data_IF_222209632133
#
_entry.id   IF_222209632133
#
_cell.length_a   1.000
_cell.length_b   1.000
_cell.length_c   1.000
_cell.angle_alpha   90.00
_cell.angle_beta   90.00
_cell.angle_gamma   90.00
#
_symmetry.space_group_name_H-M   'P 1'
#
loop_
_entity.id
_entity.type
_entity.pdbx_description
1 polymer ?
#
# COMPACT_ATOMS: atom_id res chain seq x y z
N UNK A 1 25.20 -14.15 -14.23
CA UNK A 1 23.69 -13.26 -14.18
C UNK A 1 22.40 -13.81 -14.06
N UNK A 2 22.14 -13.60 -12.65
CA UNK A 2 20.85 -13.89 -12.32
C UNK A 2 19.48 -14.03 -12.49
N UNK A 3 18.89 -14.64 -12.93
CA UNK A 3 17.42 -14.83 -13.80
C UNK A 3 15.97 -14.52 -12.43
N UNK A 4 15.32 -13.90 -13.08
CA UNK A 4 13.94 -13.33 -12.06
C UNK A 4 13.12 -13.52 -12.41
N UNK A 5 11.80 -14.09 -12.17
CA UNK A 5 10.53 -14.02 -13.18
C UNK A 5 9.43 -13.28 -11.99
N UNK A 6 9.18 -12.02 -12.28
CA UNK A 6 8.12 -11.63 -11.45
C UNK A 6 6.68 -12.13 -12.43
N UNK A 7 5.84 -12.88 -11.11
CA UNK A 7 4.35 -13.23 -11.89
C UNK A 7 4.06 -12.66 -11.42
N UNK A 8 2.77 -12.23 -11.82
CA UNK A 8 1.51 -10.85 -11.81
C UNK A 8 0.87 -10.65 -12.73
N UNK A 9 -0.21 -9.71 -12.38
CA UNK A 9 -0.55 -9.45 -13.46
C UNK A 9 -0.40 -7.82 -13.63
N UNK A 10 -0.60 -7.19 -14.74
CA UNK A 10 0.00 -5.37 -15.31
C UNK A 10 -1.78 -5.24 -15.22
N UNK A 11 -2.12 -4.66 -13.75
CA UNK A 11 -3.37 -3.44 -13.83
C UNK A 11 -3.63 -2.38 -13.78
N UNK A 12 -2.95 -1.56 -13.52
CA UNK A 12 -2.26 -0.19 -13.67
C UNK A 12 -2.85 0.34 -11.98
N UNK A 13 -3.01 -1.04 -10.83
CA UNK A 13 -3.05 -0.53 -9.59
C UNK A 13 -2.26 -1.11 -8.42
N UNK A 14 -2.50 -1.42 -7.64
CA UNK A 14 -1.52 -1.75 -6.63
C UNK A 14 -0.70 -2.99 -7.27
N UNK A 15 -1.06 -4.04 -8.05
CA UNK A 15 -0.45 -4.88 -8.36
C UNK A 15 1.07 -4.16 -9.19
N UNK A 16 0.70 -3.65 -10.04
CA UNK A 16 1.36 -2.33 -11.15
C UNK A 16 2.60 -1.68 -10.04
N UNK A 17 2.15 -1.33 -9.25
CA UNK A 17 3.11 -0.75 -8.28
C UNK A 17 4.16 -1.62 -7.35
N UNK A 18 3.42 -2.71 -6.70
CA UNK A 18 4.30 -3.93 -6.51
C UNK A 18 5.24 -4.07 -7.03
N UNK A 19 4.42 -4.84 -8.11
CA UNK A 19 6.38 -4.89 -9.62
C UNK A 19 6.94 -4.19 -9.85
N UNK A 20 6.75 -2.74 -10.15
CA UNK A 20 7.52 -1.87 -10.70
C UNK A 20 8.88 -1.40 -9.04
N UNK A 21 8.18 -1.22 -7.93
CA UNK A 21 9.14 -1.34 -6.77
C UNK A 21 9.73 -2.44 -6.60
N UNK A 22 9.25 -3.48 -6.61
CA UNK A 22 10.49 -4.55 -6.31
C UNK A 22 11.35 -4.80 -7.97
N UNK A 23 10.76 -4.63 -8.91
CA UNK A 23 11.80 -4.69 -9.91
C UNK A 23 12.74 -3.07 -9.77
N UNK A 24 12.30 -2.21 -9.36
CA UNK A 24 13.63 -1.17 -8.80
C UNK A 24 14.61 -1.50 -7.99
N UNK A 25 13.97 -2.17 -6.87
CA UNK A 25 14.99 -2.63 -5.58
C UNK A 25 15.87 -3.42 -6.51
N UNK A 26 15.13 -4.66 -7.29
CA UNK A 26 16.30 -5.48 -7.62
C UNK A 26 17.43 -5.19 -8.56
N UNK A 27 16.84 -4.39 -9.48
CA UNK A 27 17.67 -3.53 -10.60
C UNK A 27 18.51 -3.11 -9.88
N UNK A 28 18.02 -1.76 -9.21
CA UNK A 28 18.98 -0.74 -8.81
C UNK A 28 19.92 -0.88 -7.91
N UNK A 29 19.61 -2.21 -6.94
CA UNK A 29 20.90 -3.06 -6.02
C UNK A 29 21.52 -3.50 -6.95
N UNK A 30 21.25 -4.74 -7.75
CA UNK A 30 22.14 -5.95 -8.09
C UNK A 30 22.67 -5.34 -9.70
N UNK A 31 22.91 -4.00 -10.32
CA UNK A 31 23.28 -3.63 -11.33
C UNK A 31 22.86 -4.69 -12.50
N UNK A 32 24.54 -4.94 -13.35
CA UNK A 32 23.96 -5.43 -14.39
C UNK A 32 24.24 -7.18 -14.08
N UNK A 33 24.28 -7.58 -12.68
CA UNK A 33 24.00 -8.69 -12.75
C UNK A 33 23.09 -9.69 -12.36
N UNK A 34 21.70 -9.27 -11.97
CA UNK A 34 20.66 -9.64 -12.47
C UNK A 34 19.61 -9.40 -13.64
N UNK A 35 18.77 -10.15 -14.31
CA UNK A 35 18.04 -9.98 -15.25
C UNK A 35 16.55 -10.14 -14.41
N UNK A 36 15.60 -9.14 -14.41
CA UNK A 36 14.10 -9.10 -14.30
C UNK A 36 13.44 -9.28 -15.07
N UNK A 37 12.59 -10.23 -15.44
CA UNK A 37 11.52 -10.46 -16.26
C UNK A 37 10.16 -10.56 -16.09
N UNK A 38 8.92 -9.94 -16.44
CA UNK A 38 7.67 -9.58 -15.80
C UNK A 38 7.28 -11.48 -16.88
N UNK A 39 6.26 -11.69 -16.43
CA UNK A 39 5.13 -12.48 -16.66
C UNK A 39 3.95 -12.48 -16.12
N UNK A 40 2.85 -12.44 -17.30
CA UNK A 40 1.13 -12.37 -16.93
C UNK A 40 1.36 -14.09 -15.74
N UNK A 41 0.56 -14.02 -15.08
CA UNK A 41 0.02 -15.26 -13.94
C UNK A 41 -0.22 -15.89 -14.78
N UNK A 42 -1.63 -16.21 -15.80
CA UNK A 42 -1.91 -16.80 -16.44
C UNK A 42 -1.59 -17.20 -17.90
N UNK A 43 -0.16 -16.18 -18.44
CA UNK A 43 0.54 -17.50 -19.91
C UNK A 43 1.30 -18.69 -19.00
N UNK A 44 1.73 -18.73 -20.63
CA UNK A 44 1.91 -20.22 -20.40
C UNK A 44 3.54 -20.29 -20.15
N UNK A 45 3.94 -21.47 -18.86
CA UNK A 45 5.20 -21.51 -18.46
C UNK A 45 6.55 -21.79 -19.05
N UNK A 46 7.50 -21.05 -18.96
CA UNK A 46 8.52 -21.12 -19.33
C UNK A 46 9.29 -22.80 -19.23
N UNK A 47 10.10 -22.72 -20.05
CA UNK A 47 10.76 -24.21 -20.17
C UNK A 47 11.33 -24.22 -18.52
N UNK A 48 11.52 -25.67 -18.48
CA UNK A 48 12.00 -26.52 -16.72
C UNK A 48 13.70 -25.66 -16.46
N UNK A 49 14.15 -24.59 -15.21
CA UNK A 49 15.27 -24.17 -15.33
C UNK A 49 15.75 -22.90 -16.23
N UNK A 50 14.61 -22.37 -16.68
CA UNK A 50 14.93 -20.63 -17.27
C UNK A 50 14.84 -19.70 -16.26
N UNK A 51 14.50 -19.73 -15.32
CA UNK A 51 14.67 -18.66 -14.10
C UNK A 51 15.40 -19.27 -13.03
N UNK A 52 16.31 -18.66 -12.41
CA UNK A 52 17.09 -18.67 -10.89
C UNK A 52 15.95 -18.68 -9.93
N UNK A 53 14.66 -17.51 -9.64
CA UNK A 53 13.82 -17.26 -8.99
C UNK A 53 12.59 -16.44 -9.50
N UNK A 54 11.67 -17.66 -9.23
CA UNK A 54 10.07 -17.07 -9.50
C UNK A 54 9.35 -16.27 -8.31
N UNK A 55 9.13 -14.86 -8.44
CA UNK A 55 8.12 -13.75 -7.39
C UNK A 55 7.13 -14.13 -7.78
N UNK A 56 5.89 -14.65 -7.38
CA UNK A 56 4.40 -14.47 -7.06
C UNK A 56 4.03 -13.37 -6.50
N UNK A 57 3.63 -12.21 -7.04
CA UNK A 57 2.97 -11.12 -6.61
C UNK A 57 1.64 -11.05 -6.33
N UNK A 58 1.24 -11.81 -5.04
CA UNK A 58 -0.39 -11.54 -5.17
C UNK A 58 -0.78 -13.17 -5.33
N UNK A 59 -0.66 -13.00 -7.02
CA UNK A 59 -1.21 -14.28 -7.64
C UNK A 59 -0.38 -15.45 -8.20
N UNK A 60 -0.78 -16.99 -7.77
CA UNK A 60 -0.23 -18.11 -7.52
C UNK A 60 -0.95 -18.75 -8.71
N UNK A 61 0.33 -19.81 -9.32
CA UNK A 61 -0.39 -19.99 -10.56
C UNK A 61 1.08 -21.51 -10.65
N UNK A 62 0.91 -22.62 -9.91
CA UNK A 62 1.93 -23.79 -9.23
C UNK A 62 2.30 -24.22 -10.89
N UNK A 63 1.73 -23.45 -12.04
CA UNK A 63 2.06 -24.27 -13.22
C UNK A 63 3.42 -23.56 -13.41
N UNK A 64 3.67 -22.21 -13.25
CA UNK A 64 5.33 -21.79 -13.24
C UNK A 64 6.43 -22.33 -12.36
N UNK A 65 5.76 -23.71 -11.27
CA UNK A 65 7.23 -23.59 -9.73
C UNK A 65 8.51 -24.86 -10.45
N UNK A 66 8.41 -24.89 -11.73
CA UNK A 66 9.30 -25.81 -12.57
C UNK A 66 10.37 -25.35 -13.22
N UNK A 67 9.57 -23.84 -13.77
CA UNK A 67 10.72 -22.79 -14.55
C UNK A 67 11.59 -22.14 -13.90
N UNK A 68 11.47 -22.30 -12.37
CA UNK A 68 12.85 -21.83 -11.36
C UNK A 68 12.90 -22.87 -10.02
N UNK A 69 13.86 -22.65 -9.42
CA UNK A 69 14.69 -23.22 -8.33
C UNK A 69 13.78 -22.68 -7.24
N UNK A 70 13.98 -21.61 -6.82
CA UNK A 70 13.44 -20.97 -5.61
C UNK A 70 12.06 -20.41 -5.97
N UNK A 71 10.33 -20.51 -5.32
CA UNK A 71 9.48 -20.38 -5.75
C UNK A 71 8.97 -19.36 -5.07
N UNK A 72 9.01 -17.88 -4.84
CA UNK A 72 8.21 -16.89 -3.53
C UNK A 72 7.53 -16.29 -3.93
N UNK A 73 6.44 -16.35 -2.56
CA UNK A 73 5.06 -15.84 -2.87
C UNK A 73 5.37 -14.18 -2.40
N UNK A 74 4.75 -13.15 -2.23
CA UNK A 74 4.59 -11.85 -1.75
C UNK A 74 3.05 -11.98 -2.22
N UNK A 75 1.94 -11.97 -0.92
CA UNK A 75 0.75 -12.40 -0.79
C UNK A 75 0.36 -11.04 -0.44
N UNK A 76 -1.19 -10.56 -0.88
CA UNK A 76 -1.88 -9.93 -0.13
C UNK A 76 -3.10 -10.67 0.14
N UNK A 77 -3.26 -10.97 1.68
CA UNK A 77 -4.32 -11.90 2.18
C UNK A 77 -5.72 -11.70 1.88
N UNK A 78 -5.89 -10.83 1.97
CA UNK A 78 -7.12 -10.45 1.49
C UNK A 78 -7.51 -10.75 -0.14
N UNK A 79 -7.03 -11.62 -1.02
CA UNK A 79 -6.84 -12.06 -2.36
C UNK A 79 -6.34 -13.29 -2.73
N UNK A 80 -5.66 -13.85 -0.96
CA UNK A 80 -5.56 -14.89 -1.62
C UNK A 80 -6.89 -16.51 -1.05
N UNK A 81 -7.33 -17.11 -2.53
CA UNK A 81 -8.10 -17.99 -1.99
C UNK A 81 -7.44 -18.95 -1.81
N UNK A 82 -8.90 -20.03 -1.16
CA UNK A 82 -8.48 -21.38 -0.59
C UNK A 82 -7.90 -22.16 -1.32
N UNK A 83 -8.30 -22.32 -2.45
CA UNK A 83 -7.96 -22.89 -3.59
C UNK A 83 -6.38 -22.66 -3.85
N UNK A 84 -5.68 -22.20 -3.45
CA UNK A 84 -4.45 -21.98 -3.35
C UNK A 84 -3.82 -22.59 -2.30
N UNK A 85 -4.18 -22.96 -0.88
CA UNK A 85 -3.42 -23.43 0.11
C UNK A 85 -2.76 -24.62 -0.28
N UNK A 86 -3.43 -25.84 -1.15
CA UNK A 86 -2.52 -27.02 -1.49
C UNK A 86 -1.03 -27.01 -2.14
N UNK A 87 -1.20 -25.59 -2.68
CA UNK A 87 0.40 -25.41 -3.51
C UNK A 87 1.27 -24.75 -3.04
N UNK A 88 0.66 -24.38 -1.16
CA UNK A 88 1.63 -23.83 -0.43
C UNK A 88 3.35 -24.48 -0.64
N UNK A 89 3.32 -25.94 -0.78
CA UNK A 89 4.09 -26.39 -0.50
C UNK A 89 5.24 -26.51 -1.25
N UNK A 90 4.93 -25.75 -2.97
CA UNK A 90 5.47 -25.98 -3.94
C UNK A 90 6.60 -24.34 -4.06
N UNK A 91 6.36 -24.10 -2.39
CA UNK A 91 6.77 -22.54 -2.25
C UNK A 91 8.01 -22.95 -1.35
N UNK A 92 9.15 -21.95 -1.61
CA UNK A 92 10.18 -22.00 -1.14
C UNK A 92 10.28 -21.16 0.47
N UNK A 93 9.68 -19.98 0.24
CA UNK A 93 9.51 -18.89 0.99
C UNK A 93 8.25 -18.46 0.86
N UNK A 94 7.22 -17.06 1.84
CA UNK A 94 6.67 -16.02 1.25
C UNK A 94 7.19 -14.86 2.34
N UNK A 95 6.89 -13.90 1.77
CA UNK A 95 7.76 -12.76 1.77
C UNK A 95 6.49 -11.82 2.34
N UNK A 96 6.13 -11.34 3.58
CA UNK A 96 5.05 -10.43 3.86
C UNK A 96 5.80 -8.90 3.95
N UNK A 97 4.30 -8.28 3.00
CA UNK A 97 5.01 -6.83 3.35
C UNK A 97 4.49 -5.65 4.68
N UNK A 98 3.29 -6.42 5.22
CA UNK A 98 2.74 -6.31 6.81
C UNK A 98 3.27 -7.40 7.57
N UNK A 99 3.35 -6.96 9.06
CA UNK A 99 3.29 -7.92 10.07
C UNK A 99 1.89 -8.79 10.05
N UNK A 100 0.66 -7.94 9.95
CA UNK A 100 -0.32 -8.93 9.81
C UNK A 100 -0.42 -9.75 8.57
N UNK A 101 0.19 -9.84 7.70
CA UNK A 101 0.94 -10.45 6.62
C UNK A 101 1.19 -11.82 7.21
N UNK A 102 2.79 -11.38 7.65
CA UNK A 102 3.50 -12.37 8.08
C UNK A 102 2.86 -13.28 9.19
N UNK A 103 2.02 -12.93 10.03
CA UNK A 103 1.49 -13.64 11.47
C UNK A 103 0.45 -14.14 10.48
N UNK A 104 -0.32 -13.90 9.76
CA UNK A 104 -1.33 -14.81 8.88
C UNK A 104 -0.83 -15.88 8.09
N UNK A 105 0.40 -15.71 7.42
CA UNK A 105 1.44 -17.01 6.54
C UNK A 105 2.14 -17.71 7.61
N UNK A 106 2.56 -16.97 8.61
CA UNK A 106 3.48 -17.92 9.61
C UNK A 106 2.55 -19.24 9.93
N UNK A 107 1.36 -19.23 10.08
CA UNK A 107 0.32 -20.28 10.44
C UNK A 107 -0.06 -21.48 8.99
N UNK A 108 0.38 -21.05 7.74
CA UNK A 108 -0.01 -21.51 6.56
C UNK A 108 1.54 -22.06 5.71
N UNK A 109 2.86 -21.00 5.87
CA UNK A 109 4.03 -21.81 5.29
C UNK A 109 5.24 -21.30 6.72
N UNK A 110 6.26 -22.62 6.30
CA UNK A 110 7.37 -22.71 7.14
C UNK A 110 7.96 -21.73 7.23
N UNK A 111 8.52 -21.36 5.99
CA UNK A 111 9.64 -19.92 5.72
C UNK A 111 8.72 -18.74 5.42
N UNK A 112 8.53 -17.77 5.93
CA UNK A 112 7.27 -16.80 6.20
C UNK A 112 9.12 -15.73 6.66
N UNK A 113 9.06 -14.61 5.67
CA UNK A 113 10.27 -13.35 5.97
C UNK A 113 9.05 -11.97 6.45
N UNK A 114 8.85 -11.12 7.26
CA UNK A 114 8.88 -10.15 7.02
C UNK A 114 9.81 -9.25 5.77
N UNK A 115 9.42 -8.72 4.91
CA UNK A 115 10.00 -7.94 3.95
C UNK A 115 9.99 -6.28 4.71
N UNK A 116 8.98 -5.81 5.10
CA UNK A 116 8.48 -4.90 5.01
C UNK A 116 8.34 -4.35 3.78
N UNK A 117 8.17 -3.30 3.27
CA UNK A 117 7.81 -2.89 1.59
C UNK A 117 8.18 -1.33 1.83
N UNK A 118 7.50 -0.51 0.31
CA UNK A 118 7.77 1.12 0.39
C UNK A 118 6.54 1.00 -1.05
N UNK A 119 7.12 2.73 -1.32
CA UNK A 119 6.05 3.25 -2.75
C UNK A 119 6.91 4.10 -3.34
N UNK A 120 6.47 4.33 -4.66
CA UNK A 120 7.32 5.52 -4.84
C UNK A 120 6.67 6.86 -3.98
N UNK A 121 8.62 7.46 -4.48
CA UNK A 121 8.34 8.72 -3.65
C UNK A 121 7.43 9.67 -4.63
N UNK A 122 6.51 9.98 -4.06
CA UNK A 122 6.11 11.17 -4.78
C UNK A 122 5.98 12.38 -4.60
N UNK A 123 7.63 13.23 -3.20
CA UNK A 123 7.60 14.22 -3.04
C UNK A 123 8.47 15.55 -4.03
N UNK A 124 7.68 16.46 -4.10
CA UNK A 124 7.59 17.60 -4.78
C UNK A 124 8.45 18.64 -4.12
N UNK A 125 9.16 19.11 -3.74
CA UNK A 125 9.51 20.12 -2.57
C UNK A 125 9.26 21.55 -2.99
N UNK A 126 9.20 21.29 -4.27
CA UNK A 126 8.25 22.91 -5.10
C UNK A 126 6.69 23.47 -5.23
N UNK A 127 6.26 22.68 -4.66
CA UNK A 127 4.77 22.76 -4.25
C UNK A 127 4.57 22.87 -2.99
N UNK A 128 4.00 24.37 -2.73
CA UNK A 128 3.48 24.79 -1.43
C UNK A 128 2.30 24.21 -0.84
N UNK A 129 2.42 23.59 0.40
CA UNK A 129 2.10 22.74 1.22
C UNK A 129 0.68 24.06 1.89
N UNK A 130 -0.44 23.84 1.79
CA UNK A 130 -1.49 24.12 2.36
C UNK A 130 -1.96 23.26 3.69
N UNK A 131 -2.49 24.09 4.50
CA UNK A 131 -3.41 22.94 5.47
C UNK A 131 -5.18 22.91 4.69
N UNK A 132 -4.85 21.78 4.00
CA UNK A 132 -5.98 21.09 3.36
C UNK A 132 -6.26 20.08 3.55
N UNK A 133 -7.48 19.03 3.45
CA UNK A 133 -7.51 17.33 3.44
C UNK A 133 -7.64 17.05 2.10
N UNK A 134 -6.99 16.22 1.85
CA UNK A 134 -6.96 14.86 0.75
C UNK A 134 -6.89 13.44 1.33
N UNK A 135 -8.31 12.82 0.01
CA UNK A 135 -8.99 11.46 0.18
C UNK A 135 -8.31 10.81 -1.06
N UNK A 136 -7.20 10.33 -1.75
CA UNK A 136 -7.14 9.56 -2.90
C UNK A 136 -7.90 8.48 -2.38
N UNK A 137 -9.19 8.05 -2.81
CA UNK A 137 -10.30 6.88 -3.43
C UNK A 137 -9.65 5.60 -4.00
N UNK A 138 -9.21 6.59 -5.21
CA UNK A 138 -9.13 5.55 -6.21
C UNK A 138 -10.25 4.74 -6.49
N UNK A 139 -10.38 3.23 -6.83
CA UNK A 139 -10.87 2.33 -7.36
C UNK A 139 -11.18 1.49 -6.32
N UNK A 140 -10.58 0.75 -5.04
CA UNK A 140 -10.98 -0.18 -3.89
C UNK A 140 -12.37 0.51 -3.44
N UNK A 141 -12.78 -0.61 -2.81
CA UNK A 141 -13.85 -0.37 -1.66
C UNK A 141 -13.56 -0.13 -0.61
N UNK A 142 -12.49 -0.88 -0.12
CA UNK A 142 -11.96 -0.72 0.96
C UNK A 142 -11.31 0.61 1.39
N UNK A 143 -11.53 1.21 0.59
CA UNK A 143 -10.48 2.84 0.83
C UNK A 143 -11.62 3.50 2.19
N UNK A 144 -12.85 2.92 2.47
CA UNK A 144 -13.25 3.82 3.73
C UNK A 144 -13.86 4.89 2.89
N UNK A 145 -14.31 5.33 1.90
CA UNK A 145 -15.01 6.62 1.40
C UNK A 145 -15.70 7.20 1.56
N UNK A 146 -17.16 6.30 1.86
CA UNK A 146 -18.20 6.07 2.88
C UNK A 146 -18.03 6.76 4.15
N UNK A 147 -17.71 6.80 5.01
CA UNK A 147 -16.76 6.84 6.07
C UNK A 147 -16.54 8.45 6.06
N UNK A 148 -15.65 8.44 5.07
CA UNK A 148 -14.92 9.98 4.39
C UNK A 148 -15.89 10.72 4.47
N UNK A 149 -16.74 10.44 3.23
CA UNK A 149 -18.04 11.37 3.29
C UNK A 149 -19.17 11.73 4.54
N UNK A 150 -19.42 10.59 5.57
CA UNK A 150 -19.77 10.75 6.14
C UNK A 150 -19.32 11.94 7.07
N UNK A 151 -18.20 11.39 7.88
CA UNK A 151 -17.23 12.71 8.64
C UNK A 151 -16.93 13.48 8.15
N UNK A 152 -17.12 14.29 6.72
CA UNK A 152 -17.51 15.29 6.24
C UNK A 152 -18.59 16.63 5.99
N UNK A 153 -19.60 15.35 6.63
CA UNK A 153 -20.97 15.95 6.69
C UNK A 153 -20.82 17.03 7.99
N UNK A 154 -20.67 15.80 9.15
CA UNK A 154 -20.64 16.51 10.58
C UNK A 154 -18.82 17.66 10.47
N UNK A 155 -18.22 17.98 9.74
CA UNK A 155 -17.50 19.12 9.60
C UNK A 155 -17.62 20.15 8.87
N UNK A 156 -18.65 21.12 8.44
CA UNK A 156 -19.18 21.36 7.24
C UNK A 156 -18.09 22.52 6.89
N UNK A 157 -17.35 23.16 7.60
CA UNK A 157 -16.46 24.35 7.81
C UNK A 157 -14.88 23.42 7.16
N UNK A 158 -14.95 22.83 7.11
CA UNK A 158 -13.79 21.99 6.34
C UNK A 158 -14.11 21.38 5.24
N UNK A 159 -12.88 22.07 4.31
CA UNK A 159 -13.10 21.11 3.00
C UNK A 159 -12.12 20.57 2.54
N UNK A 160 -12.67 18.97 1.83
CA UNK A 160 -11.82 17.95 1.60
C UNK A 160 -11.71 17.82 -0.16
N UNK A 161 -10.44 17.60 -0.28
CA UNK A 161 -10.60 17.27 -1.52
C UNK A 161 -10.64 15.61 -2.10
N UNK A 162 -11.12 15.16 -2.71
CA UNK A 162 -11.40 13.91 -2.86
C UNK A 162 -10.91 13.19 -4.37
N UNK A 163 -9.93 12.33 -4.58
CA UNK A 163 -9.42 12.14 -5.88
C UNK A 163 -10.00 10.74 -6.57
N UNK A 164 -10.83 10.11 -7.25
CA UNK A 164 -11.73 8.91 -7.25
C UNK A 164 -11.71 8.63 -9.00
N UNK A 165 -11.64 7.01 -9.06
CA UNK A 165 -12.21 7.07 -10.56
C UNK A 165 -13.45 6.36 -10.63
N UNK A 166 -14.04 6.28 -9.47
CA UNK A 166 -15.50 5.64 -9.32
C UNK A 166 -16.81 7.20 -9.54
N UNK A 167 -17.84 7.57 -9.71
CA UNK A 167 -18.62 7.81 -9.40
C UNK A 167 -18.83 8.22 -8.16
N UNK A 168 -19.47 9.44 -7.61
CA UNK A 168 -19.56 9.51 -6.27
C UNK A 168 -21.12 10.26 -6.52
N UNK A 169 -22.30 9.39 -5.22
CA UNK A 169 -23.33 9.86 -5.12
C UNK A 169 -23.68 10.83 -4.28
N UNK A 170 -24.36 11.87 -4.23
CA UNK A 170 -24.51 13.42 -3.45
C UNK A 170 -23.11 13.02 -2.55
N UNK A 171 -21.73 14.02 -2.82
CA UNK A 171 -20.87 14.26 -2.21
C UNK A 171 -21.25 15.68 -0.99
N UNK A 172 -20.91 15.48 0.14
CA UNK A 172 -20.69 16.32 1.12
C UNK A 172 -20.88 17.79 0.20
N UNK A 173 -21.53 19.12 0.49
CA UNK A 173 -21.06 20.35 0.11
C UNK A 173 -19.89 20.92 0.39
N UNK A 174 -18.85 20.28 1.03
CA UNK A 174 -18.19 20.68 1.43
C UNK A 174 -16.87 19.67 0.70
N UNK A 175 -17.03 18.67 0.06
CA UNK A 175 -16.01 17.63 -0.47
C UNK A 175 -16.16 17.80 -2.40
N UNK A 176 -15.08 18.27 -2.44
CA UNK A 176 -14.82 18.65 -3.97
C UNK A 176 -14.34 17.26 -4.80
N UNK A 177 -15.18 17.00 -5.43
CA UNK A 177 -14.85 15.30 -6.24
C UNK A 177 -13.96 15.46 -7.33
N UNK A 178 -13.11 15.10 -7.51
CA UNK A 178 -12.28 15.09 -8.80
C UNK A 178 -11.83 13.74 -9.44
N UNK A 179 -12.05 13.74 -10.71
CA UNK A 179 -11.80 12.30 -11.32
C UNK A 179 -10.45 11.84 -11.40
N UNK A 180 -9.79 10.55 -12.25
CA UNK A 180 -8.84 10.84 -12.37
C UNK A 180 -8.02 11.45 -12.62
N UNK A 181 -6.92 11.35 -11.77
CA UNK A 181 -5.60 12.71 -12.77
C UNK A 181 -4.31 11.66 -13.08
N UNK A 182 -3.73 13.13 -13.68
CA UNK A 182 -2.54 11.87 -14.41
C UNK A 182 -1.66 11.81 -13.02
N UNK A 183 -0.52 11.26 -13.42
CA UNK A 183 0.94 11.48 -12.35
C UNK A 183 1.43 12.66 -12.28
N UNK A 184 1.26 13.46 -12.59
CA UNK A 184 2.02 14.78 -12.36
C UNK A 184 0.82 15.87 -11.57
N UNK A 185 -0.30 15.33 -12.02
CA UNK A 185 -1.28 16.27 -10.99
C UNK A 185 -1.53 15.72 -9.90
N UNK A 186 -1.46 14.76 -9.79
CA UNK A 186 -1.81 13.57 -8.70
C UNK A 186 -0.33 13.96 -7.70
N UNK A 187 0.88 14.15 -8.22
CA UNK A 187 1.67 14.32 -7.00
C UNK A 187 2.09 15.75 -6.95
N UNK A 188 1.44 16.85 -7.44
CA UNK A 188 1.14 18.02 -7.34
C UNK A 188 0.31 18.13 -6.08
N UNK A 189 -1.42 17.73 -6.69
CA UNK A 189 -2.15 17.69 -5.36
C UNK A 189 -1.70 16.98 -4.21
N UNK A 190 -0.99 16.17 -3.78
CA UNK A 190 -0.55 14.84 -2.95
C UNK A 190 0.42 16.34 -1.96
N UNK A 191 1.53 16.78 -3.01
CA UNK A 191 1.90 17.86 -1.70
C UNK A 191 1.59 19.01 -1.34
N UNK A 192 0.34 19.37 -2.51
CA UNK A 192 -0.02 20.69 -1.80
C UNK A 192 -0.87 20.30 -0.80
N UNK A 193 -1.69 19.33 -0.02
CA UNK A 193 -1.88 18.59 0.91
C UNK A 193 -1.81 18.37 1.96
N UNK A 194 -1.62 19.06 2.99
CA UNK A 194 -1.01 18.80 4.52
C UNK A 194 -1.46 17.75 5.08
N UNK A 195 -2.55 16.80 5.27
CA UNK A 195 -3.61 16.26 5.97
C UNK A 195 -4.16 15.08 4.64
N UNK A 196 -3.68 13.87 4.55
CA UNK A 196 -4.35 12.87 4.01
C UNK A 196 -5.65 11.88 4.43
N UNK A 197 -6.62 11.74 4.16
CA UNK A 197 -7.24 10.32 4.97
C UNK A 197 -7.13 9.12 3.94
N UNK A 198 -6.46 8.06 4.85
CA UNK A 198 -6.71 7.28 4.62
C UNK A 198 -6.72 5.82 5.13
N UNK A 199 -8.54 6.30 5.51
CA UNK A 199 -9.24 4.95 6.42
C UNK A 199 -9.55 3.76 5.30
N UNK A 200 -8.30 3.55 5.28
CA UNK A 200 -8.95 1.71 4.85
C UNK A 200 -9.25 0.80 5.94
N UNK A 201 -9.81 0.06 5.36
CA UNK A 201 -10.58 -1.23 6.33
C UNK A 201 -9.36 -2.79 6.28
N UNK A 202 -8.66 -2.60 5.07
CA UNK A 202 -7.56 -3.45 5.00
C UNK A 202 -6.99 -3.12 3.03
N UNK A 203 -5.57 -3.30 3.53
CA UNK A 203 -5.09 -3.34 2.03
C UNK A 203 -3.91 -4.54 2.37
N UNK A 204 -3.21 -5.15 1.49
CA UNK A 204 -2.41 -6.04 1.33
C UNK A 204 -1.02 -5.33 1.71
N UNK A 205 -0.54 -3.89 1.43
CA UNK A 205 0.36 -3.18 2.12
C UNK A 205 -0.20 -2.06 2.29
N UNK A 206 -0.89 -1.24 1.78
CA UNK A 206 -1.60 0.25 1.33
C UNK A 206 -0.85 1.30 1.10
N UNK A 207 -0.12 0.94 -0.16
CA UNK A 207 0.57 2.22 -1.18
C UNK A 207 0.14 3.31 -0.86
N UNK A 208 -1.30 3.74 -0.90
CA UNK A 208 -1.38 5.14 -1.17
C UNK A 208 -0.94 5.87 0.23
N UNK A 209 -1.30 5.19 1.62
CA UNK A 209 -1.32 5.66 2.92
C UNK A 209 0.72 5.83 2.68
N UNK A 210 1.30 4.61 2.05
CA UNK A 210 2.62 5.11 2.15
C UNK A 210 3.68 6.56 0.88
N UNK A 211 2.58 6.47 0.01
CA UNK A 211 3.11 7.33 -1.18
C UNK A 211 2.71 9.17 -0.02
N UNK A 212 1.35 9.27 1.05
CA UNK A 212 1.36 9.99 1.51
C UNK A 212 2.15 10.51 2.48
N UNK A 213 3.11 9.21 3.20
CA UNK A 213 4.28 9.53 4.51
C UNK A 213 5.22 9.87 3.05
N UNK A 214 5.50 9.96 1.93
CA UNK A 214 6.05 9.70 1.26
C UNK A 214 6.32 11.82 0.61
N UNK A 215 5.29 11.71 0.64
CA UNK A 215 4.95 13.25 0.71
C UNK A 215 5.54 14.29 1.90
N UNK A 216 5.51 13.83 2.78
CA UNK A 216 5.40 14.42 3.76
C UNK A 216 4.35 14.80 4.78
N UNK A 217 3.33 14.52 4.29
CA UNK A 217 1.55 14.57 4.84
C UNK A 217 1.48 13.88 6.12
N UNK A 218 0.33 14.83 7.47
CA UNK A 218 0.01 13.64 8.29
C UNK A 218 -1.03 12.95 7.94
N UNK A 219 -0.85 11.40 8.30
CA UNK A 219 -1.88 10.69 7.57
C UNK A 219 -3.11 10.72 8.77
N UNK A 220 -4.32 10.48 8.16
CA UNK A 220 -5.30 9.80 9.16
C UNK A 220 -5.77 8.87 8.78
N UNK A 221 -5.56 7.32 9.72
CA UNK A 221 -6.01 5.89 9.50
C UNK A 221 -6.62 5.41 9.94
N UNK A 222 -7.01 4.09 9.83
CA UNK A 222 -7.84 3.30 10.38
C UNK A 222 -6.79 2.63 11.63
N UNK A 223 -7.22 2.48 13.24
CA UNK A 223 -6.81 2.29 13.83
C UNK A 223 -6.57 0.46 13.83
N UNK A 224 -6.17 0.18 12.91
CA UNK A 224 -6.36 -1.63 12.61
C UNK A 224 -5.24 -2.22 11.81
N UNK A 225 -4.63 -3.11 12.26
CA UNK A 225 -3.73 -3.41 10.90
C UNK A 225 -4.19 -4.20 9.53
N UNK A 226 -3.65 -4.09 8.62
CA UNK A 226 -2.33 -3.37 9.15
C UNK A 226 -1.74 -1.98 8.53
N UNK A 227 -3.22 -1.31 8.32
CA UNK A 227 -3.28 0.15 8.56
C UNK A 227 -2.59 0.86 9.17
N UNK A 228 -2.33 0.65 10.61
CA UNK A 228 -1.37 1.68 11.88
C UNK A 228 -0.43 0.95 11.89
N UNK A 229 0.34 -0.29 11.35
CA UNK A 229 1.77 -0.31 10.49
C UNK A 229 2.08 0.48 10.39
N UNK A 230 1.87 1.65 9.12
CA UNK A 230 2.19 2.61 8.53
C UNK A 230 2.21 4.04 9.28
N UNK A 231 1.09 4.00 10.18
CA UNK A 231 1.08 5.34 10.64
C UNK A 231 1.39 5.15 12.29
N UNK A 232 1.91 5.47 12.97
CA UNK A 232 2.17 6.17 14.45
C UNK A 232 1.97 7.66 14.54
N UNK A 233 1.78 7.37 16.28
CA UNK A 233 1.60 8.72 17.05
C UNK A 233 2.47 10.08 16.81
N UNK A 234 3.48 9.64 16.68
CA UNK A 234 4.47 10.98 16.07
C UNK A 234 4.22 11.30 14.52
N UNK A 235 3.60 10.94 13.93
CA UNK A 235 3.38 11.46 12.36
C UNK A 235 2.08 11.12 11.77
N UNK A 236 1.06 10.88 12.45
CA UNK A 236 -0.15 10.67 12.14
C UNK A 236 -1.08 10.80 13.35
N UNK A 237 -2.70 10.29 12.64
CA UNK A 237 -3.51 9.86 13.92
C UNK A 237 -4.41 8.37 13.20
N UNK A 238 -4.71 7.85 14.55
CA UNK A 238 -5.48 6.50 14.07
C UNK A 238 -6.76 6.56 14.62
N UNK A 239 -7.77 6.74 14.01
CA UNK A 239 -9.26 6.71 14.13
C UNK A 239 -9.83 5.32 14.28
N UNK A 240 -10.67 5.00 15.85
CA UNK A 240 -10.93 3.98 15.96
C UNK A 240 -11.74 3.05 14.90
N UNK A 241 -12.13 1.93 15.27
CA UNK A 241 -13.16 1.68 14.56
C UNK A 241 -14.78 0.74 15.14
N UNK A 242 -15.68 0.50 14.10
CA UNK A 242 -17.15 -0.20 14.51
C UNK A 242 -17.30 -0.72 14.00
N UNK A 243 -16.93 -1.81 13.46
CA UNK A 243 -17.05 -3.04 12.85
C UNK A 243 -15.83 -3.95 12.12
N UNK A 244 -16.22 -5.12 11.49
CA UNK A 244 -15.26 -5.94 11.10
C UNK A 244 -16.05 -6.45 10.19
N UNK A 245 -15.42 -7.08 8.74
CA UNK A 245 -15.61 -8.05 7.92
C UNK A 245 -14.70 -8.66 7.42
N UNK A 246 -14.78 -9.96 6.60
CA UNK A 246 -13.66 -11.25 6.58
C UNK A 246 -13.40 -11.11 4.61
N UNK A 247 -12.45 -11.48 4.42
CA UNK A 247 -12.07 -10.95 2.61
C UNK A 247 -11.04 -12.09 2.97
N UNK A 248 -11.49 -13.59 2.66
CA UNK A 248 -9.98 -14.66 2.44
C UNK A 248 -9.88 -14.75 3.51
N UNK A 249 -8.84 -14.31 3.40
CA UNK A 249 -7.75 -14.49 5.12
C UNK A 249 -7.52 -13.37 5.58
N UNK A 250 -7.82 -12.11 4.89
CA UNK A 250 -7.89 -10.90 5.98
C UNK A 250 -9.05 -10.51 6.51
N UNK A 251 -8.93 -9.75 7.99
CA UNK A 251 -10.07 -9.27 8.52
C UNK A 251 -10.21 -7.91 8.51
N UNK A 252 -10.72 -7.23 7.81
CA UNK A 252 -11.53 -6.24 6.98
C UNK A 252 -11.39 -5.00 8.60
N UNK A 253 -11.39 -4.26 9.01
CA UNK A 253 -11.81 -3.25 10.28
C UNK A 253 -12.04 -2.38 9.93
N UNK A 254 -13.47 -1.61 9.96
CA UNK A 254 -14.11 -0.69 9.48
C UNK A 254 -14.00 0.39 9.85
N UNK A 255 -13.43 1.50 10.18
CA UNK A 255 -13.22 2.88 10.69
C UNK A 255 -14.61 3.37 11.13
N UNK A 256 -14.96 3.78 12.72
CA UNK A 256 -15.53 4.28 13.16
C UNK A 256 -16.13 6.02 12.75
N UNK A 257 -16.81 6.22 12.14
CA UNK A 257 -17.23 7.70 11.53
C UNK A 257 -17.06 8.68 12.48
N UNK A 258 -17.51 8.64 13.40
CA UNK A 258 -17.67 9.67 14.98
C UNK A 258 -15.54 10.13 14.96
N UNK A 259 -15.43 8.39 15.51
CA UNK A 259 -13.67 8.73 15.51
C UNK A 259 -12.80 9.60 14.26
N UNK A 260 -13.19 8.93 13.30
CA UNK A 260 -12.48 9.77 11.90
C UNK A 260 -13.03 11.36 11.93
N UNK A 261 -13.83 11.83 12.17
CA UNK A 261 -14.08 13.32 12.29
C UNK A 261 -13.80 14.08 13.51
N UNK A 262 -13.29 13.43 14.60
CA UNK A 262 -12.70 13.42 15.96
C UNK A 262 -11.07 13.91 15.29
N UNK A 263 -10.72 12.99 14.56
CA UNK A 263 -9.08 13.25 14.11
C UNK A 263 -8.65 14.28 13.01
N UNK A 264 -10.00 14.40 12.06
CA UNK A 264 -10.23 15.42 11.20
C UNK A 264 -9.98 16.77 11.76
N UNK A 265 -10.86 16.97 12.66
CA UNK A 265 -11.03 18.56 13.33
C UNK A 265 -9.92 18.11 14.70
N UNK A 266 -9.17 17.10 15.34
CA UNK A 266 -8.01 17.74 15.95
C UNK A 266 -6.81 18.11 14.94
N UNK A 267 -6.32 17.35 13.69
CA UNK A 267 -5.54 17.84 12.71
C UNK A 267 -5.90 19.48 11.98
N UNK A 268 -7.25 19.79 11.97
CA UNK A 268 -7.46 20.71 11.38
C UNK A 268 -7.49 22.26 12.39
N UNK A 269 -7.38 21.76 13.88
CA UNK A 269 -7.41 22.74 14.86
C UNK A 269 -5.67 23.21 14.82
N UNK A 270 -4.86 22.04 14.58
CA UNK A 270 -3.62 22.07 14.69
C UNK A 270 -3.03 23.02 13.61
N UNK A 271 -1.70 23.91 14.66
CA UNK A 271 -1.51 24.83 13.65
C UNK A 271 -0.47 24.49 12.59
N UNK A 272 -0.84 25.35 11.12
CA UNK A 272 0.48 24.70 9.62
C UNK A 272 1.53 23.60 10.12
N UNK A 273 2.13 25.32 10.73
CA UNK A 273 3.47 24.10 11.44
C UNK A 273 4.01 22.83 12.20
N UNK A 274 2.49 22.58 13.12
CA UNK A 274 2.67 21.61 13.61
C UNK A 274 2.42 20.34 13.32
N UNK A 275 1.48 20.44 11.64
CA UNK A 275 1.46 19.44 10.67
C UNK A 275 2.47 19.20 9.60
N UNK A 276 3.35 20.39 8.98
CA UNK A 276 4.57 20.32 8.34
C UNK A 276 5.80 19.41 9.72
N UNK A 277 5.89 19.66 10.62
CA UNK A 277 6.96 19.11 11.79
C UNK A 277 6.19 17.41 11.44
N UNK A 278 5.15 16.75 12.15
CA UNK A 278 4.65 15.82 11.97
C UNK A 278 4.45 15.40 10.83
N UNK A 279 4.49 15.94 9.49
CA UNK A 279 4.86 15.85 7.84
C UNK A 279 6.35 15.29 7.94
N UNK A 280 7.19 15.82 8.52
CA UNK A 280 8.88 15.89 7.99
C UNK A 280 9.09 14.27 8.84
N UNK A 281 8.53 14.04 9.89
CA UNK A 281 8.70 12.85 10.64
C UNK A 281 7.87 11.66 10.05
N UNK A 282 7.00 11.86 9.36
CA UNK A 282 6.17 10.90 8.36
C UNK A 282 7.31 10.46 7.10
N UNK A 283 8.13 11.67 6.75
CA UNK A 283 8.73 11.79 4.97
C UNK A 283 9.83 10.87 5.68
N UNK A 284 10.99 10.80 7.13
CA UNK A 284 11.88 10.77 7.83
C UNK A 284 11.52 8.64 7.47
N UNK A 285 10.27 8.76 8.26
CA UNK A 285 10.10 7.15 8.71
C UNK A 285 9.79 6.24 7.25
N UNK A 286 9.26 7.01 6.16
CA UNK A 286 9.37 6.67 4.54
C UNK A 286 10.75 6.34 4.11
N UNK A 287 11.56 6.96 4.15
CA UNK A 287 12.84 7.31 3.75
C UNK A 287 13.60 5.98 4.68
N UNK A 288 13.73 5.71 5.71
CA UNK A 288 14.06 4.81 6.36
C UNK A 288 13.58 3.35 6.28
N UNK A 289 12.17 3.45 6.03
CA UNK A 289 11.64 1.89 5.82
C UNK A 289 11.84 1.37 4.40
N UNK A 290 12.19 2.57 3.37
CA UNK A 290 12.61 2.26 1.93
C UNK A 290 14.20 1.42 1.84
N UNK A 291 15.06 2.10 2.54
CA UNK A 291 16.34 1.62 2.57
C UNK A 291 16.10 0.25 3.37
N UNK A 292 15.66 -0.08 4.61
CA UNK A 292 15.31 -1.33 4.85
C UNK A 292 14.44 -2.54 4.32
N UNK A 293 13.82 -1.86 3.41
CA UNK A 293 13.21 -2.62 2.24
C UNK A 293 13.86 -2.85 1.75
N UNK A 294 14.80 -2.01 0.75
CA UNK A 294 15.39 -2.34 -0.22
C UNK A 294 17.11 -3.77 0.27
N UNK A 295 17.42 -3.44 1.67
CA UNK A 295 18.58 -3.86 2.46
C UNK A 295 18.08 -5.57 2.26
N UNK A 296 16.69 -5.35 3.11
CA UNK A 296 16.39 -6.45 3.40
C UNK A 296 16.00 -7.85 1.83
N UNK A 297 15.48 -6.60 0.77
CA UNK A 297 15.31 -7.96 -0.26
C UNK A 297 16.85 -8.10 -1.05
N UNK A 298 17.65 -7.54 -0.73
CA UNK A 298 19.35 -7.93 -0.59
C UNK A 298 19.37 -9.38 -0.04
N UNK A 299 19.39 -9.01 1.12
CA UNK A 299 19.68 -10.17 2.15
C UNK A 299 18.94 -11.32 2.03
N UNK A 300 17.28 -11.32 1.50
CA UNK A 300 17.30 -12.64 1.15
C UNK A 300 17.39 -13.22 0.09
N UNK A 301 18.08 -12.57 -1.28
CA UNK A 301 17.96 -12.88 -2.48
C UNK A 301 19.59 -13.47 -2.33
N UNK A 302 20.25 -13.56 -1.35
CA UNK A 302 21.57 -13.89 -1.24
C UNK A 302 21.59 -15.59 -0.82
#
# INVERSE_FOLDING_TARGET
MMRVQLISRENGLGLSHDMEVLRSALVGISGDTMQVSFTDWQAKPAPKGSFDINIFLELLNPAHYRSAKRNILVPNPEWFVREWRPHLHGLTQVWAKTRDCERIFQGLHRDVRYTGWTSFDRNDPTVERKKALLHVAGGSSAKGTGAVMEAMRMLPHHNLTMVTSKPVTSPPPNVTVLGRQDAADLVRIMNEHAVHLCPSSYEGFGHYINEARSVGAVIISTAAAPMDELVGGEFGLLAGVTSRGWQNLATHQHVDTEALSRCIASAMASPLRLLQELGTHAREQYLKEREDFERTIIELLK
#
